data_IF_123802016722
#
_entry.id   IF_123802016722
#
_cell.length_a   1.000
_cell.length_b   1.000
_cell.length_c   1.000
_cell.angle_alpha   90.00
_cell.angle_beta   90.00
_cell.angle_gamma   90.00
#
_symmetry.space_group_name_H-M   'P 1'
#
loop_
_entity.id
_entity.type
_entity.pdbx_description
1 polymer ?
#
# COMPACT_ATOMS: atom_id res chain seq x y z
N UNK A 1 -1.05 1.79 -26.18
CA UNK A 1 -1.06 1.52 -24.81
C UNK A 1 -1.50 3.02 -23.96
N UNK A 2 -2.43 2.86 -23.25
CA UNK A 2 -2.46 4.07 -22.31
C UNK A 2 -1.78 3.78 -20.78
N UNK A 3 -1.44 4.60 -20.09
CA UNK A 3 -1.02 4.15 -18.94
C UNK A 3 -1.59 5.66 -17.92
N UNK A 4 -2.03 5.33 -16.46
CA UNK A 4 -2.84 5.93 -16.17
C UNK A 4 -1.90 5.50 -14.62
N UNK A 5 -1.87 6.25 -13.74
CA UNK A 5 -1.41 6.30 -12.28
C UNK A 5 -2.07 7.05 -11.16
N UNK A 6 -2.14 6.22 -10.38
CA UNK A 6 -3.28 6.60 -9.03
C UNK A 6 -2.90 7.66 -8.63
N UNK A 7 -3.78 8.62 -8.05
CA UNK A 7 -3.00 10.24 -7.58
C UNK A 7 -2.73 9.74 -6.17
N UNK A 8 -2.86 8.86 -5.33
CA UNK A 8 -2.90 8.24 -4.26
C UNK A 8 -1.63 7.32 -3.93
N UNK A 9 -0.80 7.19 -5.27
CA UNK A 9 0.03 6.28 -5.10
C UNK A 9 0.98 6.84 -4.25
N UNK A 10 2.10 6.02 -3.49
CA UNK A 10 2.98 6.52 -2.55
C UNK A 10 2.80 6.47 -1.15
N UNK A 11 3.23 7.56 -0.43
CA UNK A 11 3.67 7.69 1.21
C UNK A 11 2.62 8.02 1.48
N UNK A 12 1.70 7.58 2.84
CA UNK A 12 1.06 8.09 2.94
C UNK A 12 1.40 9.25 4.15
N UNK A 13 0.58 10.21 5.35
CA UNK A 13 1.22 11.50 6.04
C UNK A 13 1.71 10.23 6.86
N UNK A 14 2.00 8.82 7.81
CA UNK A 14 2.30 8.45 8.27
C UNK A 14 3.51 7.96 8.27
N UNK A 15 3.76 7.19 7.01
CA UNK A 15 5.06 6.86 6.59
C UNK A 15 5.59 7.71 6.12
N UNK A 16 5.45 8.71 5.62
CA UNK A 16 5.82 10.03 5.14
C UNK A 16 6.78 11.14 6.37
N UNK A 17 6.07 11.05 7.49
CA UNK A 17 6.40 11.53 8.79
C UNK A 17 7.61 10.55 9.22
N UNK A 18 7.04 9.05 9.16
CA UNK A 18 7.89 8.23 10.14
C UNK A 18 9.51 8.08 9.33
N UNK A 19 9.48 8.26 7.73
CA UNK A 19 10.82 8.37 6.85
C UNK A 19 11.43 9.64 7.09
N UNK A 20 11.03 10.89 7.52
CA UNK A 20 11.17 12.31 7.22
C UNK A 20 11.84 12.64 8.93
N UNK A 21 11.43 11.43 9.88
CA UNK A 21 12.40 11.67 11.45
C UNK A 21 13.16 11.19 11.02
N UNK A 22 13.52 9.92 10.62
CA UNK A 22 14.88 9.03 10.27
C UNK A 22 16.01 10.02 9.63
N UNK A 23 15.24 10.57 8.42
CA UNK A 23 16.33 11.34 7.69
C UNK A 23 16.46 12.76 8.44
N UNK A 24 15.75 13.25 9.28
CA UNK A 24 16.19 14.02 9.94
C UNK A 24 17.16 13.87 10.96
N UNK A 25 17.08 12.95 11.81
CA UNK A 25 18.04 12.31 12.57
C UNK A 25 19.51 12.39 12.22
N UNK A 26 19.58 11.62 10.90
CA UNK A 26 20.92 11.02 10.27
C UNK A 26 21.43 12.35 9.66
N UNK A 27 20.80 13.48 9.72
CA UNK A 27 21.02 14.89 8.94
C UNK A 27 21.67 15.95 10.40
N UNK A 28 21.05 15.85 11.11
CA UNK A 28 21.54 15.72 12.34
C UNK A 28 22.69 14.97 12.96
N UNK A 29 23.23 14.15 12.53
CA UNK A 29 24.74 13.26 12.71
C UNK A 29 24.42 12.42 13.71
N UNK A 30 23.55 11.82 14.08
CA UNK A 30 22.96 11.48 15.34
C UNK A 30 23.09 9.78 15.24
N UNK A 31 23.73 9.18 15.84
CA UNK A 31 23.44 7.40 15.66
C UNK A 31 22.30 7.41 16.00
N UNK A 32 21.59 6.31 15.23
CA UNK A 32 20.09 5.91 15.40
C UNK A 32 20.36 4.52 15.18
N UNK A 33 19.43 3.86 15.79
CA UNK A 33 18.57 2.70 15.42
C UNK A 33 17.34 2.36 15.18
N UNK A 34 16.64 2.15 14.12
CA UNK A 34 14.87 1.56 14.37
C UNK A 34 14.96 0.28 15.17
N UNK A 35 13.61 0.22 15.86
CA UNK A 35 13.14 -0.78 16.79
C UNK A 35 12.31 -1.50 15.42
N UNK A 36 12.71 -2.99 15.11
CA UNK A 36 11.83 -3.31 13.77
C UNK A 36 11.79 -2.02 12.62
N UNK A 37 11.61 -2.82 11.25
CA UNK A 37 11.38 -2.10 9.95
C UNK A 37 10.73 -0.74 9.93
N UNK A 38 10.93 0.43 10.02
CA UNK A 38 10.68 1.84 10.11
C UNK A 38 9.22 1.54 9.62
N UNK A 39 9.17 0.93 8.59
CA UNK A 39 8.03 0.74 7.19
C UNK A 39 8.03 -0.43 6.43
N UNK A 40 7.59 -1.35 6.47
CA UNK A 40 7.15 -2.27 5.47
C UNK A 40 7.51 -2.13 3.91
N UNK A 41 9.04 -1.75 3.97
CA UNK A 41 9.16 -1.38 2.46
C UNK A 41 10.37 -1.88 2.59
N UNK A 42 11.16 -2.73 2.00
CA UNK A 42 12.94 -3.35 2.75
C UNK A 42 13.86 -2.44 1.50
N UNK A 43 13.52 -1.96 0.47
CA UNK A 43 14.46 -0.69 -0.26
C UNK A 43 14.57 0.38 0.48
N UNK A 44 13.58 0.65 1.43
CA UNK A 44 13.71 2.03 2.40
C UNK A 44 14.60 1.61 3.28
N UNK A 45 14.49 0.80 3.99
CA UNK A 45 15.22 -0.23 4.87
C UNK A 45 16.32 -0.07 4.68
N UNK A 46 16.78 -0.61 3.78
CA UNK A 46 18.59 -1.04 3.28
C UNK A 46 18.94 0.76 2.64
N UNK A 47 18.18 1.54 1.95
CA UNK A 47 18.56 2.63 2.04
C UNK A 47 18.73 3.34 3.31
N UNK A 48 18.11 3.29 4.26
CA UNK A 48 18.81 3.57 5.90
C UNK A 48 20.00 2.98 6.19
N UNK A 49 19.77 2.18 5.68
CA UNK A 49 20.88 1.08 6.45
C UNK A 49 22.50 1.41 5.87
N UNK A 50 22.20 1.91 4.56
CA UNK A 50 23.34 2.70 3.97
C UNK A 50 23.77 3.78 4.44
N UNK A 51 22.98 4.27 5.24
CA UNK A 51 23.18 6.01 5.62
C UNK A 51 23.86 5.77 7.37
N UNK A 52 23.77 4.47 7.93
CA UNK A 52 24.22 3.99 8.81
C UNK A 52 22.87 3.51 10.48
N UNK A 53 21.73 3.80 9.60
CA UNK A 53 20.89 3.44 10.64
C UNK A 53 20.46 2.04 10.44
N UNK A 54 20.69 1.33 11.60
CA UNK A 54 20.60 -0.05 11.80
C UNK A 54 18.96 -0.51 12.54
N UNK A 55 18.89 -1.58 12.11
CA UNK A 55 17.72 -2.06 12.77
C UNK A 55 17.81 -3.09 13.61
N UNK A 56 16.98 -2.91 14.43
CA UNK A 56 17.18 -3.64 16.13
C UNK A 56 16.00 -4.84 16.00
N UNK A 57 15.56 -6.09 16.88
CA UNK A 57 14.77 -6.65 16.98
C UNK A 57 13.88 -6.20 18.53
N UNK A 58 15.02 -5.90 19.69
CA UNK A 58 14.37 -5.53 21.30
C UNK A 58 15.04 -4.00 21.61
N UNK A 59 14.65 -3.64 22.84
CA UNK A 59 15.41 -2.71 23.58
C UNK A 59 16.81 -3.12 23.70
N UNK A 60 16.89 -4.23 24.26
CA UNK A 60 18.32 -4.65 25.02
C UNK A 60 19.35 -4.37 24.14
N UNK A 61 19.37 -4.19 22.39
CA UNK A 61 20.16 -4.18 21.43
C UNK A 61 20.79 -2.57 21.01
N UNK A 62 19.97 -1.66 21.81
CA UNK A 62 20.18 -0.45 21.48
C UNK A 62 21.94 -0.26 22.08
N UNK A 63 22.60 0.37 20.94
CA UNK A 63 23.94 1.21 21.29
C UNK A 63 23.90 1.78 21.78
N UNK A 64 24.73 2.09 23.47
CA UNK A 64 25.08 3.25 24.30
C UNK A 64 24.99 4.47 23.31
N UNK A 65 24.65 5.64 23.61
CA UNK A 65 24.60 6.63 23.01
C UNK A 65 24.23 6.81 21.46
N UNK A 66 22.78 6.18 21.43
CA UNK A 66 22.34 6.01 20.18
C UNK A 66 21.05 6.36 20.66
N UNK A 67 20.25 7.45 19.56
CA UNK A 67 18.48 7.05 19.60
C UNK A 67 17.95 6.25 19.17
N UNK A 68 16.62 5.87 19.44
CA UNK A 68 15.36 4.76 18.90
C UNK A 68 14.46 5.14 18.68
N UNK A 69 14.54 4.81 17.08
CA UNK A 69 13.58 5.34 16.56
C UNK A 69 12.50 4.23 16.30
N UNK A 70 11.11 4.62 17.19
CA UNK A 70 9.98 4.10 16.94
C UNK A 70 9.17 3.75 16.08
N UNK A 71 9.22 2.88 15.16
CA UNK A 71 8.71 2.29 13.83
C UNK A 71 7.05 3.07 13.59
N UNK A 72 6.40 3.42 12.32
CA UNK A 72 5.03 3.58 11.76
C UNK A 72 4.42 3.01 12.54
N UNK A 73 4.70 1.70 13.12
CA UNK A 73 3.43 1.04 13.86
C UNK A 73 3.00 0.95 15.33
N UNK A 74 4.10 1.65 15.64
CA UNK A 74 4.18 1.75 16.90
C UNK A 74 4.87 0.59 17.58
N UNK A 75 4.87 0.58 19.24
CA UNK A 75 5.40 -1.03 19.89
C UNK A 75 4.62 -0.71 21.15
N UNK A 76 4.57 -2.20 21.27
CA UNK A 76 3.60 -1.99 23.32
C UNK A 76 4.28 -1.41 24.24
N UNK A 77 2.94 -1.00 24.86
CA UNK A 77 3.50 -0.22 26.07
C UNK A 77 5.19 -1.14 27.37
N UNK A 78 4.65 -2.23 27.09
CA UNK A 78 6.07 -2.58 28.27
C UNK A 78 7.69 -2.56 26.79
N UNK A 79 7.19 -2.05 25.67
CA UNK A 79 8.25 -1.96 25.17
C UNK A 79 9.17 -0.84 25.41
N UNK A 80 7.59 0.61 24.96
CA UNK A 80 7.81 1.64 25.64
C UNK A 80 8.13 2.13 26.58
N UNK A 81 7.68 1.14 27.81
CA UNK A 81 8.61 1.48 29.33
C UNK A 81 9.58 0.75 29.73
N UNK A 82 9.96 -0.09 28.57
CA UNK A 82 11.44 -0.37 28.63
C UNK A 82 12.54 0.66 28.45
N UNK A 83 12.23 0.95 27.13
CA UNK A 83 13.22 2.03 26.39
C UNK A 83 13.14 3.55 27.24
N UNK A 84 12.31 3.68 28.14
CA UNK A 84 12.24 4.65 28.90
C UNK A 84 13.17 4.43 30.67
N UNK A 85 13.04 2.81 30.88
CA UNK A 85 13.81 2.75 32.00
C UNK A 85 15.53 2.86 32.07
N UNK A 86 16.13 2.50 30.38
CA UNK A 86 17.39 2.74 30.12
C UNK A 86 17.78 3.96 29.78
N UNK A 87 16.29 4.94 29.92
CA UNK A 87 17.18 6.45 29.63
C UNK A 87 17.68 6.97 28.62
N UNK A 88 17.31 5.89 26.77
CA UNK A 88 16.92 6.26 25.99
C UNK A 88 16.80 7.41 25.50
N UNK A 89 17.65 8.32 24.36
CA UNK A 89 16.70 9.25 23.52
C UNK A 89 15.46 8.28 22.57
N UNK A 90 14.25 8.71 23.03
CA UNK A 90 13.40 8.00 21.88
C UNK A 90 12.86 8.52 20.95
N UNK A 91 12.74 8.67 19.66
CA UNK A 91 12.38 9.25 18.30
C UNK A 91 11.30 8.48 18.18
N UNK A 92 10.22 8.48 18.31
CA UNK A 92 8.39 8.09 18.51
C UNK A 92 8.08 8.51 16.99
N UNK A 93 8.02 7.33 15.73
CA UNK A 93 7.30 7.69 14.71
C UNK A 93 6.09 7.16 14.60
N UNK A 94 5.55 6.40 15.39
CA UNK A 94 4.07 6.32 15.50
C UNK A 94 3.25 6.86 14.79
N UNK A 95 2.31 5.98 13.78
CA UNK A 95 1.61 7.13 13.25
C UNK A 95 0.84 8.06 14.09
N UNK A 96 0.47 8.78 13.75
CA UNK A 96 -0.56 9.98 15.24
C UNK A 96 -1.92 8.62 15.10
N UNK A 97 -2.36 8.16 14.00
CA UNK A 97 -3.65 7.25 14.02
C UNK A 97 -3.85 6.02 14.49
N UNK A 98 -2.36 5.38 14.33
CA UNK A 98 -2.18 3.85 15.53
C UNK A 98 -2.24 4.61 16.97
N UNK A 99 -2.00 5.94 16.96
CA UNK A 99 -1.39 6.38 18.74
C UNK A 99 -2.68 6.48 19.02
N UNK A 100 -3.63 6.92 18.04
CA UNK A 100 -5.00 7.15 18.60
C UNK A 100 -5.71 6.05 19.02
N UNK A 101 -5.58 4.79 18.49
CA UNK A 101 -6.07 3.35 18.56
C UNK A 101 -5.33 2.91 19.82
N UNK A 102 -4.06 3.20 20.08
CA UNK A 102 -3.87 2.85 22.05
C UNK A 102 -4.21 3.72 22.79
N UNK A 103 -4.76 4.97 22.49
CA UNK A 103 -5.29 5.74 23.34
C UNK A 103 -6.74 5.02 23.74
N UNK A 104 -7.44 4.74 22.97
CA UNK A 104 -8.69 4.39 23.03
C UNK A 104 -9.11 2.75 23.69
N UNK A 105 -7.87 1.84 23.20
CA UNK A 105 -7.99 0.60 24.02
C UNK A 105 -7.74 0.69 25.66
N UNK A 106 -6.76 1.76 25.87
CA UNK A 106 -6.32 2.06 27.17
C UNK A 106 -7.32 2.65 28.26
N UNK A 107 -8.19 3.10 27.37
CA UNK A 107 -9.17 4.39 28.29
C UNK A 107 -10.34 3.05 28.20
N UNK A 108 -10.58 2.07 27.05
CA UNK A 108 -11.78 0.94 27.26
C UNK A 108 -11.65 0.10 28.44
N UNK A 109 -10.16 0.10 28.55
CA UNK A 109 -9.92 -0.84 29.12
C UNK A 109 -9.80 -0.01 30.94
N UNK A 110 -9.59 0.84 30.82
CA UNK A 110 -9.63 1.76 32.57
C UNK A 110 -11.11 2.06 32.96
N UNK A 111 -12.37 1.78 31.98
CA UNK A 111 -13.93 1.81 31.92
C UNK A 111 -14.61 0.09 32.17
N UNK A 112 -13.52 -0.40 32.19
CA UNK A 112 -14.02 -2.23 32.34
C UNK A 112 -14.64 -2.63 31.40
N UNK A 113 -14.03 -1.89 30.44
CA UNK A 113 -14.76 -2.42 28.84
C UNK A 113 -13.51 -3.43 27.84
N UNK A 114 -13.91 -4.33 27.41
CA UNK A 114 -12.91 -5.57 26.73
C UNK A 114 -12.77 -5.15 25.59
N UNK A 115 -11.59 -4.69 25.30
CA UNK A 115 -11.23 -4.19 23.93
C UNK A 115 -11.23 -5.39 22.79
N UNK A 116 -11.85 -4.65 21.87
CA UNK A 116 -11.74 -6.32 20.23
C UNK A 116 -11.32 -5.64 19.24
N UNK A 117 -9.94 -6.17 19.02
CA UNK A 117 -9.80 -5.26 17.84
C UNK A 117 -9.39 -6.17 16.55
N UNK A 118 -10.06 -6.24 15.58
CA UNK A 118 -10.35 -6.70 13.92
C UNK A 118 -8.92 -6.33 13.48
N UNK A 119 -7.98 -7.72 13.04
CA UNK A 119 -6.97 -6.94 12.54
C UNK A 119 -6.10 -8.55 11.94
N UNK A 120 -5.12 -8.40 11.55
CA UNK A 120 -4.30 -9.63 11.46
C UNK A 120 -3.63 -9.73 12.89
N UNK A 121 -3.20 -10.62 13.46
CA UNK A 121 -3.03 -11.14 14.95
C UNK A 121 -1.85 -10.34 14.90
N UNK A 122 -0.16 -11.33 13.94
CA UNK A 122 0.49 -11.21 13.98
C UNK A 122 1.22 -9.55 13.00
N UNK A 123 0.26 -9.15 12.75
CA UNK A 123 1.03 -7.75 12.26
C UNK A 123 1.34 -6.55 13.35
N UNK A 124 2.76 -6.22 12.92
CA UNK A 124 2.98 -5.16 13.81
C UNK A 124 2.38 -4.12 14.34
N UNK A 125 2.02 -3.83 13.89
CA UNK A 125 0.29 -2.85 14.26
C UNK A 125 -0.41 -2.94 15.48
N UNK A 126 -0.98 -4.34 15.03
CA UNK A 126 -2.12 -5.06 16.00
C UNK A 126 -1.53 -5.57 16.70
N UNK A 127 0.11 -6.00 17.07
CA UNK A 127 0.84 -6.24 18.20
C UNK A 127 1.07 -5.52 19.00
N UNK A 128 1.13 -4.13 18.41
CA UNK A 128 1.42 -2.41 19.21
C UNK A 128 -0.11 -3.03 19.72
N UNK A 129 -1.21 -2.48 19.17
CA UNK A 129 -2.20 -2.37 19.80
C UNK A 129 -2.94 -2.36 21.57
N UNK A 130 -2.72 -4.25 20.87
CA UNK A 130 -2.63 -4.90 21.99
C UNK A 130 -1.75 -5.28 22.63
N UNK A 131 -1.21 -4.48 22.99
CA UNK A 131 0.13 -4.56 24.05
C UNK A 131 -0.25 -3.42 24.62
N UNK A 132 -1.27 -2.50 24.40
CA UNK A 132 -1.63 -1.19 25.31
C UNK A 132 -2.69 -1.87 26.06
N UNK A 133 -3.48 -2.74 26.33
CA UNK A 133 -4.33 -3.53 27.16
C UNK A 133 -3.71 -4.73 27.66
N UNK A 134 -4.56 -4.88 29.13
CA UNK A 134 -3.78 -6.55 29.45
C UNK A 134 -4.60 -7.99 28.81
N UNK A 135 -5.95 -7.17 28.43
CA UNK A 135 -7.04 -8.44 27.96
C UNK A 135 -7.36 -8.13 26.39
N UNK A 136 -6.72 -7.88 25.61
CA UNK A 136 -6.90 -7.68 23.87
C UNK A 136 -7.49 -8.75 23.24
N UNK A 137 -8.52 -9.02 22.80
CA UNK A 137 -9.29 -9.73 22.02
C UNK A 137 -8.98 -9.43 20.52
N UNK A 138 -8.17 -10.61 19.57
CA UNK A 138 -8.51 -9.90 18.99
C UNK A 138 -8.20 -10.62 17.28
N UNK A 139 -9.09 -10.45 16.58
CA UNK A 139 -9.86 -11.55 15.18
C UNK A 139 -9.42 -10.94 14.18
N UNK A 140 -9.15 -12.41 13.17
CA UNK A 140 -8.47 -11.63 11.88
C UNK A 140 -10.08 -11.06 10.84
N UNK A 141 -11.04 -11.58 10.66
CA UNK A 141 -12.09 -12.15 9.99
C UNK A 141 -13.83 -12.27 11.20
N UNK A 142 -14.80 -11.69 10.26
CA UNK A 142 -16.22 -12.18 11.26
C UNK A 142 -16.67 -13.69 11.32
N UNK A 143 -16.19 -14.63 10.67
CA UNK A 143 -16.16 -16.07 11.00
C UNK A 143 -14.94 -16.07 12.53
N UNK A 144 -14.11 -15.92 12.71
CA UNK A 144 -13.48 -16.06 13.55
C UNK A 144 -13.99 -15.20 15.54
N UNK A 145 -14.25 -13.88 14.81
CA UNK A 145 -15.17 -13.48 15.79
C UNK A 145 -16.32 -14.21 16.33
N UNK A 146 -17.39 -14.18 15.26
CA UNK A 146 -18.51 -15.15 15.15
C UNK A 146 -18.37 -16.27 16.01
N UNK A 147 -17.29 -17.36 15.87
CA UNK A 147 -17.43 -18.47 16.45
C UNK A 147 -16.90 -17.94 17.43
N UNK A 148 -15.94 -17.25 18.26
CA UNK A 148 -15.41 -17.16 19.68
C UNK A 148 -17.03 -16.44 20.03
N UNK A 149 -17.79 -16.12 19.47
CA UNK A 149 -18.74 -15.29 20.24
C UNK A 149 -19.90 -16.49 20.88
N UNK A 150 -20.42 -17.17 19.65
CA UNK A 150 -20.78 -18.90 19.68
C UNK A 150 -20.70 -19.48 20.59
N UNK A 151 -19.30 -19.53 20.91
CA UNK A 151 -18.61 -20.75 21.73
C UNK A 151 -19.03 -20.74 23.28
N UNK A 152 -19.34 -19.51 23.88
CA UNK A 152 -20.22 -18.78 25.22
C UNK A 152 -20.66 -17.56 25.02
N UNK A 153 -22.44 -18.06 25.40
CA UNK A 153 -23.34 -17.00 25.42
C UNK A 153 -23.14 -16.06 26.64
N UNK A 154 -22.55 -16.26 27.12
CA UNK A 154 -22.00 -15.33 28.42
C UNK A 154 -21.30 -14.05 27.80
N UNK A 155 -20.46 -14.44 26.75
CA UNK A 155 -19.61 -13.74 26.38
C UNK A 155 -20.52 -12.01 25.67
N UNK A 156 -21.44 -12.70 25.25
CA UNK A 156 -22.54 -11.53 25.00
C UNK A 156 -23.28 -10.30 25.83
N UNK A 157 -22.89 -10.75 26.81
CA UNK A 157 -23.33 -9.40 27.96
C UNK A 157 -22.05 -8.80 28.57
N UNK A 158 -20.75 -9.02 28.38
CA UNK A 158 -19.44 -8.28 28.45
C UNK A 158 -19.56 -7.16 27.49
N UNK A 159 -18.87 -6.08 28.40
CA UNK A 159 -18.91 -4.80 27.18
C UNK A 159 -18.51 -4.36 26.40
N UNK A 160 -17.90 -4.47 25.39
CA UNK A 160 -16.85 -4.23 24.67
C UNK A 160 -16.78 -2.69 23.96
N UNK A 161 -15.37 -2.72 23.80
CA UNK A 161 -14.99 -1.47 22.49
C UNK A 161 -14.27 -2.13 21.42
N UNK A 162 -15.15 -1.62 20.79
CA UNK A 162 -14.38 -2.38 18.99
C UNK A 162 -13.82 -1.27 18.17
N UNK A 163 -12.02 -1.69 18.14
CA UNK A 163 -11.73 -0.85 16.99
C UNK A 163 -11.32 -1.66 15.94
N UNK A 164 -10.50 -1.25 14.89
CA UNK A 164 -9.68 -2.06 13.67
C UNK A 164 -8.48 -1.57 13.47
N UNK A 165 -7.65 -2.67 12.75
CA UNK A 165 -6.58 -2.06 12.10
C UNK A 165 -6.57 -0.56 11.56
N UNK A 166 -5.87 -0.06 11.07
CA UNK A 166 -5.81 1.19 10.42
C UNK A 166 -6.04 0.99 8.64
N UNK A 167 -5.18 -0.52 7.81
CA UNK A 167 -5.13 -0.82 6.98
C UNK A 167 -6.76 -1.63 6.60
N UNK A 168 -7.71 -1.77 7.75
CA UNK A 168 -8.22 -3.13 7.22
C UNK A 168 -9.50 -2.36 6.59
N UNK A 169 -10.07 -3.09 5.08
CA UNK A 169 -11.41 -2.99 4.68
C UNK A 169 -12.00 -2.56 5.15
N UNK A 170 -13.24 -1.30 4.68
CA UNK A 170 -14.97 -1.34 5.49
C UNK A 170 -15.46 -2.41 5.11
N UNK A 171 -15.53 -4.01 3.97
CA UNK A 171 -16.24 -4.47 4.12
C UNK A 171 -16.06 -5.39 5.45
N UNK A 172 -14.66 -5.59 5.77
CA UNK A 172 -14.44 -6.64 6.82
C UNK A 172 -15.01 -6.20 8.24
N UNK A 173 -14.78 -4.44 8.62
CA UNK A 173 -14.96 -3.92 9.48
C UNK A 173 -16.51 -3.84 9.59
N UNK A 174 -17.57 -3.63 8.83
CA UNK A 174 -19.25 -3.64 8.47
C UNK A 174 -19.68 -4.89 9.14
N UNK A 175 -18.53 -5.94 8.82
CA UNK A 175 -19.03 -7.73 8.35
C UNK A 175 -18.93 -7.60 9.83
N UNK A 176 -17.59 -7.51 10.64
CA UNK A 176 -17.54 -7.71 12.06
C UNK A 176 -18.20 -6.78 12.63
N UNK A 177 -18.67 -5.94 12.54
CA UNK A 177 -19.54 -4.45 13.57
C UNK A 177 -21.31 -5.21 13.03
N UNK A 178 -21.30 -6.13 12.02
CA UNK A 178 -23.02 -6.35 12.00
C UNK A 178 -22.86 -7.57 13.00
N UNK A 179 -21.81 -8.45 13.04
CA UNK A 179 -22.22 -9.71 13.65
C UNK A 179 -22.17 -9.40 15.24
N UNK A 180 -20.78 -8.19 15.66
CA UNK A 180 -21.13 -7.99 17.70
C UNK A 180 -22.59 -7.68 17.36
N UNK A 181 -23.12 -6.39 16.86
CA UNK A 181 -24.28 -6.15 17.26
C UNK A 181 -25.48 -6.82 16.77
N UNK A 182 -25.58 -7.86 16.58
CA UNK A 182 -26.16 -9.01 16.40
C UNK A 182 -26.83 -9.79 17.51
N UNK A 183 -25.54 -10.11 18.66
CA UNK A 183 -25.44 -10.57 19.73
C UNK A 183 -25.15 -9.90 21.42
N UNK A 184 -23.97 -8.88 20.98
CA UNK A 184 -23.50 -8.07 21.71
C UNK A 184 -24.60 -7.49 22.76
N UNK A 185 -24.82 -7.37 23.98
CA UNK A 185 -25.66 -6.39 24.72
C UNK A 185 -25.10 -4.64 24.83
N UNK A 186 -23.50 -4.09 25.03
CA UNK A 186 -23.30 -3.21 25.48
C UNK A 186 -21.78 -3.18 24.84
N UNK A 187 -21.84 -2.69 23.45
CA UNK A 187 -21.04 -2.26 22.38
C UNK A 187 -20.15 -0.62 22.33
N UNK A 188 -19.43 -0.75 21.95
CA UNK A 188 -18.79 0.75 21.69
C UNK A 188 -18.07 0.31 20.51
N UNK A 189 -17.91 1.38 19.32
CA UNK A 189 -17.47 1.01 18.01
C UNK A 189 -17.00 2.56 17.91
N UNK A 190 -15.09 2.70 17.25
CA UNK A 190 -14.32 3.41 17.07
C UNK A 190 -13.82 2.67 15.24
N UNK A 191 -14.69 3.46 14.19
CA UNK A 191 -13.66 3.47 13.46
C UNK A 191 -12.00 4.32 13.01
N UNK A 192 -11.21 3.06 12.88
CA UNK A 192 -10.08 3.57 12.75
C UNK A 192 -9.64 3.03 11.36
N UNK A 193 -10.21 2.77 10.82
CA UNK A 193 -9.66 2.89 9.51
C UNK A 193 -9.12 3.95 8.85
N UNK A 194 -7.96 3.93 8.46
CA UNK A 194 -7.30 5.17 8.24
C UNK A 194 -8.02 6.20 6.76
N UNK A 195 -8.40 6.91 6.77
CA UNK A 195 -8.99 7.57 5.61
C UNK A 195 -7.85 8.14 4.37
N UNK A 196 -6.60 7.47 4.41
CA UNK A 196 -5.48 7.46 3.29
C UNK A 196 -5.83 6.51 2.77
N UNK A 197 -6.12 5.13 3.97
CA UNK A 197 -6.42 3.70 3.29
C UNK A 197 -7.82 3.88 2.54
N UNK A 198 -8.77 4.08 3.24
CA UNK A 198 -10.16 4.36 2.50
C UNK A 198 -10.22 4.65 1.21
N UNK A 199 -9.69 6.12 1.15
CA UNK A 199 -9.41 6.42 -0.35
C UNK A 199 -8.21 5.82 -1.43
N UNK A 200 -6.97 5.23 -1.35
CA UNK A 200 -6.59 4.56 -1.75
C UNK A 200 -7.00 3.30 -2.34
N UNK A 201 -7.81 2.63 -1.51
CA UNK A 201 -9.02 1.17 -1.86
C UNK A 201 -10.04 1.51 -3.10
N UNK A 202 -10.67 2.68 -2.77
CA UNK A 202 -11.57 3.55 -3.25
C UNK A 202 -11.53 3.68 -4.64
N UNK A 203 -10.02 4.53 -4.67
CA UNK A 203 -9.01 4.96 -6.04
C UNK A 203 -8.92 3.65 -6.90
N UNK A 204 -8.35 2.78 -5.89
CA UNK A 204 -7.35 1.44 -6.67
C UNK A 204 -8.94 0.02 -7.72
N UNK A 205 -9.80 0.43 -6.63
CA UNK A 205 -11.06 0.08 -7.54
C UNK A 205 -11.94 0.57 -8.58
N UNK A 206 -12.13 1.99 -8.50
CA UNK A 206 -12.16 2.65 -9.46
C UNK A 206 -11.26 2.79 -11.07
N UNK A 207 -10.15 2.84 -10.81
CA UNK A 207 -9.10 2.53 -11.71
C UNK A 207 -9.21 1.52 -12.11
N UNK A 208 -8.91 -0.08 -11.46
CA UNK A 208 -8.85 -1.38 -11.77
C UNK A 208 -10.33 -1.78 -12.81
N UNK A 209 -11.16 -0.99 -12.63
CA UNK A 209 -12.85 -1.22 -13.25
C UNK A 209 -12.41 -0.76 -14.34
N UNK A 210 -11.60 0.40 -14.93
CA UNK A 210 -11.58 0.85 -16.41
C UNK A 210 -9.87 0.62 -17.09
N UNK A 211 -9.37 -0.28 -16.22
CA UNK A 211 -8.12 -0.88 -17.00
C UNK A 211 -8.22 -2.56 -17.52
N UNK A 212 -7.63 -2.88 -18.38
CA UNK A 212 -7.41 -4.16 -18.44
C UNK A 212 -6.23 -4.84 -18.20
N UNK A 213 -4.88 -3.86 -17.48
CA UNK A 213 -4.27 -4.52 -16.27
C UNK A 213 -3.91 -3.81 -15.68
N UNK A 214 -3.99 -4.01 -14.23
CA UNK A 214 -3.39 -3.72 -12.89
C UNK A 214 -1.77 -3.83 -12.37
N UNK A 215 -1.29 -2.61 -12.39
CA UNK A 215 0.11 -3.08 -11.53
C UNK A 215 0.52 -2.51 -9.93
N UNK A 216 0.18 -3.17 -9.35
CA UNK A 216 0.49 -2.95 -7.77
C UNK A 216 1.63 -2.83 -7.10
N UNK A 217 2.17 -1.60 -6.92
CA UNK A 217 3.66 -1.46 -6.82
C UNK A 217 3.60 -1.64 -5.27
N UNK A 218 4.72 -2.33 -4.46
CA UNK A 218 5.30 -2.34 -3.38
C UNK A 218 5.30 -3.58 -2.65
N UNK A 219 5.75 -3.65 -1.43
CA UNK A 219 6.39 -4.84 -0.49
C UNK A 219 5.23 -5.65 -0.20
N UNK A 220 5.32 -7.21 -0.82
CA UNK A 220 4.32 -8.18 -0.48
C UNK A 220 4.04 -8.16 1.23
N UNK A 221 4.86 -8.07 1.98
CA UNK A 221 4.57 -7.96 3.30
C UNK A 221 3.71 -6.81 3.84
N UNK A 222 3.58 -5.77 3.14
CA UNK A 222 2.42 -4.60 3.37
C UNK A 222 1.29 -5.19 3.53
N UNK A 223 0.70 -5.21 4.53
CA UNK A 223 -0.99 -5.17 4.24
C UNK A 223 -1.32 -4.61 3.42
N UNK A 224 -1.37 -3.42 3.38
CA UNK A 224 -2.23 -2.31 2.42
C UNK A 224 -1.69 -2.85 1.10
N UNK A 225 -0.65 -3.01 0.98
CA UNK A 225 -0.13 -3.48 -0.65
C UNK A 225 -0.52 -4.72 -1.22
N UNK A 226 -1.17 -5.53 -0.22
CA UNK A 226 -1.56 -7.30 -0.26
C UNK A 226 -3.12 -6.94 -0.70
N UNK A 227 -3.63 -6.11 0.15
CA UNK A 227 -4.79 -5.62 0.04
C UNK A 227 -5.59 -4.72 -1.40
N UNK A 228 -4.35 -3.79 -1.58
CA UNK A 228 -5.07 -3.37 -2.77
C UNK A 228 -4.83 -4.01 -3.93
N UNK A 229 -3.70 -5.06 -4.17
CA UNK A 229 -3.73 -5.82 -4.96
C UNK A 229 -5.16 -7.10 -4.88
N UNK A 230 -5.60 -7.19 -3.70
CA UNK A 230 -7.17 -8.03 -3.78
C UNK A 230 -8.14 -7.59 -4.30
N UNK A 231 -7.90 -5.76 -3.65
CA UNK A 231 -9.57 -5.22 -4.60
C UNK A 231 -8.94 -5.01 -5.56
N UNK A 232 -7.80 -4.99 -6.30
CA UNK A 232 -7.97 -4.66 -8.24
C UNK A 232 -7.95 -6.01 -8.46
N UNK A 233 -7.24 -7.24 -8.22
CA UNK A 233 -8.20 -8.48 -8.93
C UNK A 233 -9.64 -8.39 -8.95
N UNK A 234 -10.55 -7.71 -8.08
CA UNK A 234 -12.19 -8.00 -8.02
C UNK A 234 -12.51 -7.43 -9.00
N UNK A 235 -11.89 -6.20 -9.72
CA UNK A 235 -12.67 -5.54 -11.04
C UNK A 235 -11.58 -5.57 -12.07
N UNK A 236 -10.70 -5.76 -12.08
CA UNK A 236 -9.13 -6.11 -13.12
C UNK A 236 -9.00 -7.61 -13.91
N UNK A 237 -9.16 -8.32 -14.90
CA UNK A 237 -8.57 -9.52 -14.97
C UNK A 237 -7.89 -9.79 -14.76
N UNK A 238 -6.48 -8.84 -14.97
CA UNK A 238 -4.97 -8.96 -14.66
C UNK A 238 -4.36 -7.92 -13.82
N UNK A 239 -4.12 -8.66 -12.73
CA UNK A 239 -3.07 -8.06 -11.86
C UNK A 239 -1.72 -8.38 -11.40
N UNK A 240 -0.76 -7.15 -11.38
CA UNK A 240 0.48 -7.45 -11.32
C UNK A 240 0.86 -6.95 -9.97
N UNK A 241 1.42 -7.74 -9.03
CA UNK A 241 1.79 -7.51 -8.01
C UNK A 241 3.67 -7.45 -7.88
N UNK A 242 3.81 -6.37 -8.43
CA UNK A 242 5.55 -5.75 -8.48
C UNK A 242 5.95 -5.12 -7.14
N UNK A 243 6.91 -5.42 -6.88
CA UNK A 243 8.09 -4.78 -5.76
C UNK A 243 8.92 -3.49 -6.30
N UNK A 244 9.53 -3.63 -7.62
CA UNK A 244 10.38 -2.76 -8.53
C UNK A 244 9.58 -2.85 -9.74
N UNK A 245 10.10 -2.38 -10.96
CA UNK A 245 10.32 -2.56 -12.42
C UNK A 245 10.86 -3.40 -13.14
N UNK A 246 11.66 -4.24 -12.27
CA UNK A 246 12.52 -5.48 -12.79
C UNK A 246 11.26 -6.50 -12.57
N UNK A 247 10.40 -6.63 -12.03
CA UNK A 247 9.38 -7.47 -11.61
C UNK A 247 8.44 -7.66 -12.95
N UNK A 248 8.21 -6.88 -13.87
CA UNK A 248 7.21 -6.82 -14.74
C UNK A 248 7.42 -7.74 -15.23
N UNK A 249 6.05 -8.14 -15.75
CA UNK A 249 6.14 -9.10 -16.82
C UNK A 249 5.45 -8.54 -18.20
N UNK A 250 6.46 -7.55 -18.78
CA UNK A 250 6.26 -6.99 -20.27
C UNK A 250 5.81 -7.63 -20.81
N UNK A 251 5.96 -8.58 -21.43
CA UNK A 251 4.85 -9.27 -22.63
C UNK A 251 3.34 -9.64 -22.51
N UNK A 252 3.36 -9.80 -21.01
CA UNK A 252 1.67 -9.61 -20.47
C UNK A 252 1.33 -8.15 -20.63
N UNK A 253 2.25 -7.39 -20.31
CA UNK A 253 1.64 -5.92 -20.17
C UNK A 253 1.16 -5.30 -21.83
N UNK A 254 1.99 -5.65 -22.56
CA UNK A 254 2.31 -5.39 -23.76
C UNK A 254 0.84 -5.62 -24.24
N UNK A 255 0.02 -6.59 -23.47
CA UNK A 255 -0.96 -6.83 -24.87
C UNK A 255 -2.33 -6.20 -24.50
N UNK A 256 -1.61 -5.15 -23.36
CA UNK A 256 -3.41 -4.58 -22.14
C UNK A 256 -3.34 -3.13 -22.80
N UNK A 257 -4.65 -2.87 -23.41
CA UNK A 257 -4.85 -1.46 -24.50
C UNK A 257 -4.47 -0.34 -23.12
N UNK A 258 -4.83 -0.80 -21.91
CA UNK A 258 -5.37 0.36 -20.75
C UNK A 258 -4.96 -0.26 -19.35
N UNK A 259 -3.36 0.32 -19.02
CA UNK A 259 -2.58 -0.18 -17.93
C UNK A 259 -2.61 1.04 -16.97
N UNK A 260 -3.54 0.16 -15.37
CA UNK A 260 -3.44 1.12 -14.15
C UNK A 260 -2.13 0.47 -13.82
N UNK A 261 -1.46 1.99 -12.70
CA UNK A 261 -0.47 1.92 -11.46
C UNK A 261 -1.01 2.14 -10.41
N UNK A 262 -1.15 1.58 -9.63
CA UNK A 262 -1.42 2.21 -7.98
C UNK A 262 -0.41 1.55 -6.77
N UNK A 263 0.09 1.88 -6.34
CA UNK A 263 1.00 1.58 -5.18
C UNK A 263 0.61 1.93 -3.88
N UNK A 264 1.67 0.74 -3.03
CA UNK A 264 1.30 0.51 -0.93
C UNK A 264 1.28 2.38 -0.97
N UNK A 265 1.15 2.03 0.26
CA UNK A 265 1.17 3.26 1.64
C UNK A 265 2.40 3.52 1.88
N UNK A 266 3.62 2.60 1.39
CA UNK A 266 5.03 2.09 2.37
C UNK A 266 5.61 2.25 0.64
N UNK A 267 5.20 2.57 -0.31
CA UNK A 267 6.19 2.49 -1.21
C UNK A 267 6.93 3.77 -1.49
N UNK A 268 7.73 4.25 -2.11
CA UNK A 268 8.51 5.25 -2.29
C UNK A 268 8.46 5.81 -3.75
N UNK A 269 8.46 7.21 -3.64
CA UNK A 269 7.78 7.94 -5.13
C UNK A 269 8.97 7.22 -6.34
N UNK A 270 10.26 6.92 -6.05
CA UNK A 270 11.04 6.84 -6.92
C UNK A 270 11.04 4.97 -7.67
N UNK A 271 10.55 4.19 -6.58
CA UNK A 271 9.85 3.11 -7.29
C UNK A 271 8.89 3.21 -8.48
N UNK A 272 7.91 4.56 -7.64
CA UNK A 272 6.80 4.19 -9.09
C UNK A 272 7.43 4.79 -9.90
N UNK A 273 7.58 5.98 -10.12
CA UNK A 273 8.61 6.98 -10.78
C UNK A 273 9.42 5.73 -12.01
N UNK A 274 10.11 4.95 -11.74
CA UNK A 274 10.53 3.33 -12.01
C UNK A 274 9.74 3.04 -13.16
N UNK A 275 8.83 2.37 -12.09
CA UNK A 275 7.38 1.39 -12.84
C UNK A 275 7.36 2.27 -14.10
N UNK A 276 6.13 3.47 -13.71
CA UNK A 276 6.24 4.00 -14.95
C UNK A 276 7.23 4.64 -15.95
N UNK A 277 8.60 5.01 -16.06
CA UNK A 277 8.96 5.32 -16.96
C UNK A 277 9.34 4.07 -17.49
N UNK A 278 9.50 2.86 -17.18
CA UNK A 278 9.66 1.53 -17.89
C UNK A 278 8.23 1.01 -18.68
N UNK A 279 7.30 1.63 -18.48
CA UNK A 279 5.93 1.20 -18.88
C UNK A 279 5.48 2.34 -19.88
N UNK A 280 6.23 3.21 -20.15
CA UNK A 280 6.42 4.60 -21.27
C UNK A 280 7.48 4.46 -22.13
N UNK A 281 8.31 3.54 -21.84
CA UNK A 281 9.33 3.45 -22.55
C UNK A 281 9.03 2.16 -23.67
N UNK A 282 8.49 1.18 -23.09
CA UNK A 282 7.52 0.51 -23.89
C UNK A 282 6.93 1.03 -25.35
N UNK A 283 5.68 1.65 -24.60
CA UNK A 283 4.59 2.40 -25.10
C UNK A 283 5.35 3.22 -26.61
N UNK A 284 6.34 4.02 -26.28
CA UNK A 284 7.07 4.52 -27.21
C UNK A 284 7.50 3.16 -28.43
N UNK A 285 8.47 2.58 -27.69
CA UNK A 285 9.00 1.31 -28.49
C UNK A 285 8.01 0.95 -29.60
N UNK A 286 6.64 0.19 -29.00
CA UNK A 286 6.00 -0.05 -29.89
C UNK A 286 5.57 0.65 -31.02
N UNK A 287 5.39 1.91 -30.59
CA UNK A 287 4.82 3.01 -31.47
C UNK A 287 5.82 3.53 -32.30
N UNK A 288 7.03 3.14 -32.45
CA UNK A 288 8.16 3.55 -33.22
C UNK A 288 8.11 1.98 -33.97
N UNK A 289 8.29 0.62 -33.63
CA UNK A 289 7.85 -0.76 -34.61
C UNK A 289 6.22 -0.53 -35.36
N UNK A 290 5.82 0.14 -34.76
CA UNK A 290 4.42 0.22 -35.82
C UNK A 290 4.83 1.38 -36.71
N UNK A 291 5.58 2.17 -37.04
CA UNK A 291 5.78 3.27 -37.59
C UNK A 291 6.63 2.50 -38.48
N UNK A 292 7.60 1.40 -38.30
CA UNK A 292 8.60 0.95 -39.31
C UNK A 292 8.10 0.00 -40.00
N UNK A 293 7.10 -0.88 -39.30
CA UNK A 293 6.24 -1.97 -39.99
C UNK A 293 5.49 -1.46 -40.90
N UNK A 294 4.66 0.18 -41.21
CA UNK A 294 4.55 1.14 -41.72
C UNK A 294 4.96 1.55 -42.77
N UNK A 295 5.74 2.32 -42.58
CA UNK A 295 7.05 2.69 -43.50
C UNK A 295 7.24 1.45 -44.36
N UNK A 296 7.80 0.02 -43.93
CA UNK A 296 7.74 -0.77 -44.69
C UNK A 296 6.95 -1.59 -45.82
N UNK A 297 6.01 -1.63 -45.31
CA UNK A 297 4.49 -1.95 -46.13
C UNK A 297 4.47 -0.54 -47.20
N UNK A 298 4.31 0.30 -46.65
CA UNK A 298 4.26 1.58 -47.62
C UNK A 298 5.57 1.23 -49.02
N UNK A 299 6.35 1.23 -48.34
CA UNK A 299 7.89 1.06 -49.35
C UNK A 299 7.87 -0.46 -50.44
N UNK A 300 7.34 -1.59 -49.88
CA UNK A 300 6.17 -2.27 -50.61
C UNK A 300 5.99 -2.25 -51.37
N UNK A 301 5.18 -1.68 -51.44
CA UNK A 301 3.64 -1.07 -52.06
C UNK A 301 3.91 0.25 -52.92
N UNK A 302 4.78 0.94 -52.78
CA UNK A 302 4.86 2.01 -54.14
C UNK A 302 5.64 1.68 -54.92
N UNK A 303 5.51 1.48 -56.09
CA UNK A 303 6.23 1.52 -57.34
C UNK A 303 6.69 2.79 -57.64
N UNK A 304 7.74 2.97 -57.52
CA UNK A 304 8.33 3.97 -58.14
C UNK A 304 7.87 4.37 -60.09
N UNK A 305 6.93 5.07 -59.77
CA UNK A 305 7.12 5.25 -61.13
C UNK A 305 7.30 6.75 -61.60
N UNK A 306 7.92 5.86 -63.21
CA UNK A 306 9.12 7.19 -63.81
C UNK A 306 7.85 7.68 -64.83
N UNK A 307 8.47 8.74 -65.77
CA UNK A 307 7.82 9.80 -66.47
C UNK A 307 7.41 8.75 -67.96
N UNK A 308 6.39 8.70 -68.03
CA UNK A 308 5.74 7.64 -68.99
C UNK A 308 4.97 6.47 -68.68
N UNK A 309 4.72 5.87 -67.54
CA UNK A 309 4.01 5.06 -67.07
C UNK A 309 2.76 5.42 -66.88
N UNK A 310 1.80 4.27 -67.67
CA UNK A 310 0.68 3.96 -67.49
C UNK A 310 0.46 3.33 -66.13
N UNK A 311 -0.55 4.24 -65.63
CA UNK A 311 -1.49 3.62 -64.17
C UNK A 311 -2.93 3.72 -64.14
N UNK A 312 -2.90 2.55 -63.84
CA UNK A 312 -5.08 2.65 -63.52
C UNK A 312 -4.99 2.94 -62.30
N UNK A 313 -5.89 4.26 -62.02
CA UNK A 313 -6.03 5.05 -60.49
C UNK A 313 -7.61 5.25 -60.57
N UNK A 314 -7.81 4.85 -59.47
CA UNK A 314 -9.58 5.59 -58.93
C UNK A 314 -9.31 6.89 -59.20
N UNK A 315 -9.77 8.14 -59.22
CA UNK A 315 -9.88 9.72 -58.60
C UNK A 315 -10.79 9.75 -57.54
N UNK A 316 -10.21 9.93 -56.41
CA UNK A 316 -10.75 9.80 -55.26
C UNK A 316 -11.01 11.34 -54.73
N UNK A 317 -10.11 12.38 -55.79
CA UNK A 317 -10.63 14.07 -55.08
C UNK A 317 -10.09 14.62 -56.33
N UNK A 318 -10.22 15.87 -56.71
CA UNK A 318 -10.22 16.37 -57.81
C UNK A 318 -9.43 18.26 -56.86
N UNK A 319 -8.64 18.74 -56.76
CA UNK A 319 -8.44 19.92 -56.06
C UNK A 319 -8.01 20.98 -57.26
N UNK A 320 -7.87 22.10 -57.58
CA UNK A 320 -7.61 23.35 -58.15
C UNK A 320 -6.39 23.18 -59.02
N UNK A 321 -4.94 22.12 -58.54
CA UNK A 321 -4.12 22.21 -58.95
C UNK A 321 -3.64 20.82 -58.96
N UNK A 322 -4.27 20.10 -58.44
CA UNK A 322 -4.03 18.52 -58.12
C UNK A 322 -5.15 17.34 -58.39
N UNK A 323 -4.83 16.01 -58.86
CA UNK A 323 -5.70 15.16 -58.86
C UNK A 323 -5.28 14.16 -57.96
N UNK A 324 -5.90 13.95 -57.18
CA UNK A 324 -5.47 12.63 -55.79
C UNK A 324 -6.68 11.43 -56.06
#
# INVERSE_FOLDING_TARGET
MSVRVAASAGFCFGVDRAVGLVEQTVREGKRAVTLGPIIHNHHVVQHFAALGVREIASPEEVPGGSAVIIRSHGVSRAVYEALQARGLEIIDATCPFVSRIHRIVQEAEANGRQPLIIGTPEHPEVVAIAGWCRHPLVFPDGEALQKWLDDDPKRHDLPFTMVSQTTSTQFLWDSCKKIAKKVCTSLEFFDTICKATENRQAEAAALAAQCDAMIVVGDRKSSNTGRLAHICAAHCPQVFLVDNASELDLPKLRQAGTIGITAGASTPAWIIKEVNHTMSEINTTVDAAAEESFEELLGQGIKTLNTGDKVLGTVTAIGNTEIQ
#
